data_IF_838940877108
#
_entry.id   IF_838940877108
#
_cell.length_a   1.000
_cell.length_b   1.000
_cell.length_c   1.000
_cell.angle_alpha   90.00
_cell.angle_beta   90.00
_cell.angle_gamma   90.00
#
_symmetry.space_group_name_H-M   'P 1'
#
loop_
_entity.id
_entity.type
_entity.pdbx_description
1 polymer ?
#
# COMPACT_ATOMS: atom_id res chain seq x y z
N UNK A 1 10.43 -2.97 8.77
CA UNK A 1 10.34 -2.88 7.38
C UNK A 1 9.02 -3.06 6.57
N UNK A 2 8.28 -2.90 5.66
CA UNK A 2 7.64 -3.15 4.55
C UNK A 2 8.12 -5.12 4.40
N UNK A 3 7.21 -5.81 4.01
CA UNK A 3 7.55 -7.16 3.93
C UNK A 3 5.98 -7.78 2.25
N UNK A 4 6.99 -8.59 1.76
CA UNK A 4 5.83 -9.15 0.98
C UNK A 4 5.82 -10.43 1.34
N UNK A 5 4.35 -11.16 0.84
CA UNK A 5 4.25 -12.26 2.12
C UNK A 5 3.78 -13.26 0.78
N UNK A 6 4.60 -13.83 0.43
CA UNK A 6 3.96 -15.25 -0.45
C UNK A 6 2.57 -15.47 0.47
N UNK A 7 1.33 -16.26 -0.42
CA UNK A 7 0.63 -17.09 0.12
C UNK A 7 0.53 -18.64 -0.91
N UNK A 8 -0.28 -19.19 -0.51
CA UNK A 8 -0.15 -20.87 -0.66
C UNK A 8 -1.69 -20.70 -1.90
N UNK A 9 -1.19 -21.51 -2.99
CA UNK A 9 -1.58 -21.88 -4.20
C UNK A 9 -2.29 -23.20 -3.69
N UNK A 10 -3.25 -23.80 -3.32
CA UNK A 10 -3.91 -25.27 -2.67
C UNK A 10 -4.23 -26.58 -3.69
N UNK A 11 -5.08 -25.44 -4.66
CA UNK A 11 -5.76 -26.24 -6.02
C UNK A 11 -5.64 -25.31 -7.49
N UNK A 12 -5.60 -26.35 -8.61
CA UNK A 12 -5.95 -25.90 -9.93
C UNK A 12 -6.80 -26.87 -10.48
N UNK A 13 -7.96 -26.61 -11.34
CA UNK A 13 -8.65 -27.03 -12.22
C UNK A 13 -8.36 -26.15 -13.72
N UNK A 14 -9.24 -27.17 -14.66
CA UNK A 14 -8.89 -26.12 -16.15
C UNK A 14 -8.68 -24.58 -16.36
N UNK A 15 -9.68 -24.39 -15.49
CA UNK A 15 -9.68 -22.75 -16.23
C UNK A 15 -10.12 -21.71 -14.39
N UNK A 16 -9.80 -22.59 -13.13
CA UNK A 16 -9.96 -22.35 -12.18
C UNK A 16 -8.83 -22.43 -10.73
N UNK A 17 -8.52 -21.48 -10.34
CA UNK A 17 -7.23 -21.27 -9.40
C UNK A 17 -7.61 -21.05 -7.89
N UNK A 18 -7.56 -22.15 -7.32
CA UNK A 18 -7.90 -21.55 -5.55
C UNK A 18 -6.10 -21.58 -4.89
N UNK A 19 -6.76 -20.35 -4.09
CA UNK A 19 -5.22 -19.46 -3.04
C UNK A 19 -6.01 -19.24 -1.65
N UNK A 20 -4.88 -19.95 -0.76
CA UNK A 20 -5.18 -19.52 0.58
C UNK A 20 -4.97 -17.73 1.02
N UNK A 21 -5.18 -17.10 0.87
CA UNK A 21 -4.41 -15.95 0.76
C UNK A 21 -4.69 -15.08 2.84
N UNK A 22 -5.17 -16.10 3.78
CA UNK A 22 -5.26 -15.25 4.72
C UNK A 22 -4.66 -14.81 5.40
N UNK A 23 -4.40 -13.77 6.11
CA UNK A 23 -2.88 -13.11 7.26
C UNK A 23 -4.02 -13.24 8.38
N UNK A 24 -3.07 -13.90 9.23
CA UNK A 24 -2.98 -14.13 10.55
C UNK A 24 -3.39 -12.58 11.64
N UNK A 25 -3.86 -13.17 11.98
CA UNK A 25 -4.82 -12.06 12.99
C UNK A 25 -5.30 -10.92 12.57
N UNK A 26 -5.95 -10.55 11.29
CA UNK A 26 -6.48 -9.90 10.35
C UNK A 26 -8.27 -9.58 10.75
N UNK A 27 -7.89 -8.62 11.15
CA UNK A 27 -9.44 -8.37 12.03
C UNK A 27 -9.97 -7.20 11.41
N UNK A 28 -9.85 -6.58 10.32
CA UNK A 28 -10.70 -5.84 9.70
C UNK A 28 -10.16 -5.77 7.89
N UNK A 29 -11.39 -5.85 6.61
CA UNK A 29 -11.37 -6.19 5.24
C UNK A 29 -11.18 -5.03 4.64
N UNK A 30 -10.75 -4.62 3.80
CA UNK A 30 -11.43 -3.18 2.96
C UNK A 30 -11.40 -3.45 1.34
N UNK A 31 -12.30 -3.91 0.79
CA UNK A 31 -12.01 -3.80 -0.73
C UNK A 31 -12.09 -1.75 -1.06
N UNK A 32 -10.90 -1.85 -1.71
CA UNK A 32 -10.63 -0.41 -2.19
C UNK A 32 -11.05 -0.83 -3.82
N UNK A 33 -11.10 0.16 -4.61
CA UNK A 33 -11.37 -0.07 -6.36
C UNK A 33 -11.05 1.13 -6.60
N UNK A 34 -10.35 1.16 -7.70
CA UNK A 34 -9.64 2.44 -8.15
C UNK A 34 -9.92 2.66 -10.18
N UNK A 35 -10.40 3.26 -10.31
CA UNK A 35 -11.01 3.42 -11.50
C UNK A 35 -9.36 4.37 -12.42
N UNK A 36 -9.22 3.75 -13.63
CA UNK A 36 -8.51 4.09 -14.15
C UNK A 36 -6.89 4.39 -13.60
N UNK A 37 -5.51 5.12 -13.89
CA UNK A 37 -4.26 5.18 -13.25
C UNK A 37 -4.48 6.29 -11.76
N UNK A 38 -5.60 6.34 -10.96
CA UNK A 38 -6.03 6.96 -9.48
C UNK A 38 -4.67 7.07 -8.75
N UNK A 39 -4.62 8.08 -8.49
CA UNK A 39 -3.26 8.26 -7.22
C UNK A 39 -4.29 8.96 -6.18
N UNK A 40 -3.96 7.76 -4.85
CA UNK A 40 -4.56 7.89 -3.87
C UNK A 40 -3.16 8.02 -2.85
N UNK A 41 -3.66 8.83 -1.25
CA UNK A 41 -4.33 9.49 -1.80
C UNK A 41 -3.87 10.83 -3.05
N UNK A 42 -5.08 11.64 -3.67
CA UNK A 42 -4.61 12.37 -4.45
C UNK A 42 -3.75 13.08 -3.64
N UNK A 43 -3.33 14.21 -5.08
CA UNK A 43 -2.09 15.24 -4.99
C UNK A 43 -2.94 16.24 -4.78
N UNK A 44 -2.41 17.30 -2.94
CA UNK A 44 -3.01 18.44 -2.88
C UNK A 44 -3.55 19.44 -4.52
N UNK A 45 -4.76 19.81 -3.62
CA UNK A 45 -5.29 20.18 -5.26
C UNK A 45 -4.46 22.07 -5.61
N UNK A 46 -4.61 22.48 -4.84
CA UNK A 46 -4.01 24.29 -5.15
C UNK A 46 -2.49 24.03 -5.34
N UNK A 47 -1.79 22.82 -5.14
CA UNK A 47 0.03 23.18 -5.52
C UNK A 47 0.36 22.10 -5.79
N UNK A 48 -0.57 20.38 -6.01
CA UNK A 48 -0.23 19.41 -6.55
C UNK A 48 0.68 18.86 -5.97
N UNK A 49 0.98 18.87 -4.40
CA UNK A 49 1.96 18.22 -3.63
C UNK A 49 1.64 17.12 -3.67
N UNK A 50 2.71 16.34 -3.73
CA UNK A 50 2.32 14.94 -2.98
C UNK A 50 1.80 14.62 -1.82
N UNK A 51 0.29 13.87 -1.69
CA UNK A 51 -0.20 13.67 -0.12
C UNK A 51 -0.07 12.02 0.07
N UNK A 52 -0.31 11.45 1.56
CA UNK A 52 0.47 10.27 2.24
C UNK A 52 -0.68 10.19 2.99
N UNK A 53 -1.22 8.89 3.07
CA UNK A 53 -2.04 8.32 4.24
C UNK A 53 -0.76 8.14 4.99
N UNK A 54 -1.34 7.92 6.44
CA UNK A 54 -0.32 7.44 8.09
C UNK A 54 -1.12 6.16 8.71
N UNK A 55 -1.12 5.31 8.98
CA UNK A 55 -1.65 4.42 9.98
C UNK A 55 -0.95 4.21 10.90
N UNK A 56 -1.46 5.22 12.23
CA UNK A 56 -0.79 4.49 13.66
C UNK A 56 -1.21 3.79 14.71
N UNK A 57 -2.43 2.95 14.18
CA UNK A 57 -2.94 2.04 14.98
C UNK A 57 -3.62 0.43 14.22
N UNK A 58 -2.67 0.73 12.43
CA UNK A 58 -3.68 -0.37 11.70
C UNK A 58 -2.11 -0.60 10.73
N UNK A 59 -1.58 -1.97 10.70
CA UNK A 59 -1.44 -2.48 9.81
C UNK A 59 -1.80 -3.05 9.04
N UNK A 60 -1.45 -3.09 7.52
CA UNK A 60 -2.15 -3.04 6.53
C UNK A 60 -1.26 -4.14 5.84
N UNK A 61 -2.25 -4.81 4.89
CA UNK A 61 -1.91 -6.36 4.53
C UNK A 61 -2.48 -6.46 3.08
N UNK A 62 -1.60 -5.77 2.02
CA UNK A 62 -2.58 -5.06 0.57
C UNK A 62 -2.56 -6.45 -0.18
N UNK A 63 -3.45 -6.99 -1.67
CA UNK A 63 -3.45 -7.78 -2.35
C UNK A 63 -3.87 -7.37 -3.48
N UNK A 64 -3.43 -7.30 -4.34
CA UNK A 64 -3.76 -6.83 -5.54
C UNK A 64 -4.64 -8.04 -6.32
N UNK A 65 -5.88 -7.89 -6.36
CA UNK A 65 -6.74 -8.73 -6.91
C UNK A 65 -7.20 -8.69 -8.44
N UNK A 66 -7.17 -7.35 -9.15
CA UNK A 66 -7.29 -6.96 -10.44
C UNK A 66 -6.77 -6.02 -10.72
N UNK A 67 -5.52 -5.60 -11.65
CA UNK A 67 -5.15 -5.17 -12.36
C UNK A 67 -3.40 -4.35 -11.12
N UNK A 68 -2.56 -3.87 -11.14
CA UNK A 68 -1.68 -3.60 -10.79
C UNK A 68 -1.48 -2.32 -9.94
N UNK A 69 -0.83 -1.91 -8.90
CA UNK A 69 -0.72 -1.30 -7.80
C UNK A 69 0.84 -0.30 -7.36
N UNK A 70 0.84 0.69 -8.00
CA UNK A 70 2.22 1.29 -7.46
C UNK A 70 2.39 1.97 -6.27
N UNK A 71 3.17 1.92 -4.77
CA UNK A 71 3.09 2.04 -3.59
C UNK A 71 4.48 2.70 -3.58
N UNK A 72 4.21 4.18 -3.09
CA UNK A 72 5.56 5.18 -2.57
C UNK A 72 5.20 4.83 -0.94
N UNK A 73 5.94 4.16 -0.24
CA UNK A 73 6.24 3.95 1.26
C UNK A 73 7.36 4.98 1.59
N UNK A 74 7.29 5.74 2.63
CA UNK A 74 8.01 6.44 3.44
C UNK A 74 7.92 5.92 4.96
N UNK A 75 9.18 5.60 5.54
CA UNK A 75 9.29 5.43 6.89
C UNK A 75 11.00 5.41 7.55
N UNK A 76 11.01 7.04 8.19
CA UNK A 76 11.98 7.11 8.86
C UNK A 76 13.05 6.21 10.13
N UNK A 77 11.98 5.44 10.20
CA UNK A 77 12.86 4.50 10.90
C UNK A 77 13.72 2.97 10.32
N UNK A 78 13.31 3.21 8.90
CA UNK A 78 14.46 2.04 8.22
C UNK A 78 15.41 2.65 7.98
N UNK A 79 16.70 1.75 7.16
CA UNK A 79 17.61 1.80 7.22
C UNK A 79 17.90 3.18 5.74
N UNK A 80 16.92 2.42 4.64
CA UNK A 80 16.85 3.75 3.82
C UNK A 80 15.10 3.69 3.84
N UNK A 81 14.70 5.30 3.79
CA UNK A 81 13.76 5.95 4.04
C UNK A 81 12.54 5.52 3.31
N UNK A 82 12.88 5.54 1.60
CA UNK A 82 11.98 5.68 0.83
C UNK A 82 12.15 4.53 -0.32
N UNK A 83 10.91 3.52 -0.55
CA UNK A 83 10.76 2.48 -1.08
C UNK A 83 9.53 3.08 -2.07
N UNK A 84 9.83 1.93 -3.44
CA UNK A 84 8.22 2.11 -4.55
C UNK A 84 8.60 0.85 -5.04
N UNK A 85 7.60 0.72 -4.65
CA UNK A 85 6.78 -1.14 -4.33
C UNK A 85 5.64 -1.61 -5.70
N UNK A 86 5.88 -2.15 -6.33
CA UNK A 86 5.15 -2.71 -7.35
C UNK A 86 4.07 -3.98 -6.94
N UNK A 87 2.95 -3.65 -6.72
CA UNK A 87 2.11 -4.94 -6.56
C UNK A 87 1.44 -5.19 -7.87
N UNK A 88 1.45 -6.15 -8.44
CA UNK A 88 1.34 -7.06 -9.24
C UNK A 88 -0.24 -7.71 -9.04
N UNK A 89 -1.35 -8.19 -9.83
CA UNK A 89 -2.30 -8.63 -9.83
C UNK A 89 -2.23 -9.79 -9.49
N UNK A 90 -2.63 -10.34 -8.61
CA UNK A 90 -2.52 -11.87 -7.88
C UNK A 90 -1.42 -11.82 -7.74
N UNK A 91 0.21 -11.12 -7.25
CA UNK A 91 1.22 -11.06 -6.73
C UNK A 91 1.42 -11.62 -5.34
N UNK A 92 2.15 -11.10 -4.23
CA UNK A 92 2.31 -10.70 -3.34
C UNK A 92 1.46 -9.98 -2.65
N UNK A 93 1.24 -10.17 -1.17
CA UNK A 93 0.56 -9.57 0.00
C UNK A 93 1.55 -8.53 0.40
N UNK A 94 1.25 -7.30 0.21
CA UNK A 94 2.41 -5.96 1.03
C UNK A 94 1.89 -6.03 2.20
N UNK A 95 2.73 -6.42 2.94
CA UNK A 95 2.79 -5.61 4.53
C UNK A 95 3.07 -4.20 4.47
N UNK A 96 2.66 -3.37 5.12
CA UNK A 96 2.97 -2.05 5.30
C UNK A 96 2.46 -1.72 6.95
N UNK A 97 3.78 -1.67 7.55
CA UNK A 97 3.57 -1.63 9.09
C UNK A 97 3.38 -0.24 9.76
N UNK A 98 2.80 -0.17 10.67
CA UNK A 98 1.84 1.58 10.94
C UNK A 98 3.43 2.28 11.18
N UNK A 99 2.87 3.84 11.27
CA UNK A 99 3.56 5.23 11.10
C UNK A 99 4.51 4.99 9.70
N UNK A 100 3.88 4.02 8.47
CA UNK A 100 4.70 4.00 7.13
C UNK A 100 3.52 5.25 6.63
N UNK A 101 4.52 6.44 5.85
CA UNK A 101 3.37 7.08 5.25
C UNK A 101 3.25 6.79 3.80
N UNK A 102 2.03 6.37 3.12
CA UNK A 102 1.61 5.60 1.81
C UNK A 102 0.99 6.18 0.99
N UNK A 103 1.55 6.05 -0.43
CA UNK A 103 0.60 6.70 -1.11
C UNK A 103 1.24 5.76 -2.56
N UNK A 104 -0.08 5.62 -3.30
CA UNK A 104 -0.28 4.68 -4.77
C UNK A 104 -0.44 5.32 -5.99
N UNK A 105 -0.38 4.90 -6.90
CA UNK A 105 -1.21 4.55 -8.51
C UNK A 105 -1.21 3.51 -8.77
N UNK A 106 -2.54 3.27 -9.13
CA UNK A 106 -3.08 2.27 -9.76
C UNK A 106 -2.63 2.28 -11.66
N UNK A 107 -3.02 0.71 -12.06
CA UNK A 107 -2.73 1.18 -13.50
C UNK A 107 -3.84 1.69 -14.42
N UNK A 108 -3.36 1.95 -15.60
CA UNK A 108 -4.22 2.54 -16.56
C UNK A 108 -5.33 2.02 -16.59
N UNK A 109 -6.17 0.84 -16.63
CA UNK A 109 -7.19 0.21 -16.50
C UNK A 109 -7.91 0.53 -15.31
N UNK A 110 -7.42 0.68 -13.80
CA UNK A 110 -7.90 0.70 -12.86
C UNK A 110 -7.06 -0.34 -11.77
N UNK A 111 -7.33 -0.50 -10.25
CA UNK A 111 -6.75 -1.65 -9.85
C UNK A 111 -8.22 -2.01 -8.91
N UNK A 112 -8.20 -3.32 -8.40
CA UNK A 112 -8.75 -3.63 -7.22
C UNK A 112 -7.97 -4.22 -6.48
N UNK A 113 -7.84 -3.98 -4.53
CA UNK A 113 -7.32 -4.27 -3.84
C UNK A 113 -8.08 -4.49 -2.74
N UNK A 114 -7.31 -5.99 -2.52
CA UNK A 114 -7.74 -6.37 -1.06
C UNK A 114 -6.98 -5.78 0.28
N UNK A 115 -7.26 -5.34 1.41
CA UNK A 115 -6.59 -4.83 2.45
C UNK A 115 -6.82 -5.82 3.62
N UNK A 116 -6.07 -6.90 4.23
CA UNK A 116 -6.23 -7.47 5.29
C UNK A 116 -5.92 -7.16 6.27
N UNK A 117 -6.35 -5.78 6.87
CA UNK A 117 -5.62 -5.15 7.96
C UNK A 117 -5.38 -5.87 9.17
N UNK A 118 -4.78 -5.26 10.23
CA UNK A 118 -4.96 -5.53 11.53
C UNK A 118 -4.85 -4.09 12.46
N UNK A 119 -5.66 -3.58 13.23
CA UNK A 119 -6.11 -2.52 13.93
C UNK A 119 -6.07 -2.89 15.19
N UNK A 120 -5.71 -2.00 16.28
CA UNK A 120 -5.83 -2.12 17.40
C UNK A 120 -7.42 -0.88 17.85
N UNK A 121 -7.73 -1.47 18.88
CA UNK A 121 -8.99 -1.09 19.63
C UNK A 121 -8.66 0.60 19.51
N UNK A 122 -7.35 0.80 19.42
CA UNK A 122 -7.90 2.42 19.52
C UNK A 122 -8.11 3.53 17.80
N UNK A 123 -7.80 2.70 17.09
CA UNK A 123 -7.63 3.11 15.67
C UNK A 123 -9.15 3.50 15.18
N UNK A 124 -9.48 4.61 14.59
CA UNK A 124 -10.90 4.82 14.55
C UNK A 124 -10.16 4.67 12.45
N UNK A 125 -11.54 4.92 12.07
CA UNK A 125 -11.24 5.34 10.17
C UNK A 125 -11.55 6.56 9.96
N UNK A 126 -11.73 7.67 10.59
CA UNK A 126 -11.31 9.05 11.02
C UNK A 126 -9.73 9.46 11.00
N UNK A 127 -8.94 8.74 11.82
CA UNK A 127 -7.74 8.69 12.89
C UNK A 127 -6.67 7.65 11.59
N UNK A 128 -6.91 6.65 10.87
CA UNK A 128 -6.81 6.06 10.08
C UNK A 128 -6.29 6.55 8.91
N UNK A 129 -7.48 7.20 8.39
CA UNK A 129 -7.42 7.57 7.00
C UNK A 129 -7.23 9.05 6.88
N UNK A 130 -6.36 9.45 7.91
CA UNK A 130 -6.05 11.29 7.83
C UNK A 130 -5.10 11.20 6.50
N UNK A 131 -5.00 12.42 5.61
CA UNK A 131 -4.38 12.57 4.85
C UNK A 131 -2.91 13.54 5.38
N UNK A 132 -1.76 13.62 5.09
CA UNK A 132 -0.66 14.39 5.48
C UNK A 132 -0.39 15.07 4.01
N UNK A 133 -0.13 16.41 3.74
CA UNK A 133 0.13 16.72 2.69
C UNK A 133 1.60 16.80 2.92
N UNK A 134 2.87 16.41 1.78
CA UNK A 134 4.10 16.53 2.06
C UNK A 134 4.97 18.16 2.90
N UNK A 135 3.92 19.00 2.29
CA UNK A 135 4.55 20.26 2.22
C UNK A 135 4.26 20.46 3.82
N UNK A 136 3.43 20.25 4.41
CA UNK A 136 3.62 20.43 6.16
C UNK A 136 4.14 19.24 6.73
N UNK A 137 4.94 18.22 6.38
CA UNK A 137 5.85 17.70 7.13
C UNK A 137 7.18 18.09 6.65
N UNK A 138 7.96 19.12 6.89
CA UNK A 138 9.52 19.49 6.17
C UNK A 138 10.39 18.07 6.26
N UNK A 139 10.43 17.28 7.33
CA UNK A 139 11.12 15.85 7.11
C UNK A 139 11.09 14.50 5.55
N UNK A 140 9.69 14.72 5.51
CA UNK A 140 8.73 14.10 4.52
C UNK A 140 9.44 14.66 3.08
N UNK A 141 8.77 15.99 3.06
CA UNK A 141 9.43 16.93 1.84
C UNK A 141 10.53 16.49 1.20
N UNK A 142 11.26 16.81 2.65
CA UNK A 142 12.76 16.83 2.50
C UNK A 142 13.27 14.98 1.93
N UNK A 143 12.37 14.22 1.93
CA UNK A 143 12.94 12.97 1.81
C UNK A 143 12.55 12.61 0.43
N UNK A 144 11.29 13.41 0.18
CA UNK A 144 10.84 12.50 -1.36
C UNK A 144 11.70 13.64 -1.81
N UNK A 145 11.63 14.74 -2.18
CA UNK A 145 12.47 15.97 -3.17
C UNK A 145 13.97 15.43 -3.31
N UNK A 146 14.86 15.12 -2.56
CA UNK A 146 16.53 14.66 -1.97
C UNK A 146 16.57 13.18 -2.57
N UNK A 147 15.69 12.58 -2.41
CA UNK A 147 15.99 10.86 -2.58
C UNK A 147 15.46 10.10 -3.68
N UNK A 148 16.10 9.79 -4.18
CA UNK A 148 15.47 8.63 -5.41
C UNK A 148 14.92 7.41 -4.53
N UNK A 149 13.37 6.95 -5.10
CA UNK A 149 12.97 6.19 -4.33
C UNK A 149 13.61 4.64 -4.73
N UNK A 150 13.95 3.83 -3.69
CA UNK A 150 14.57 2.79 -4.07
C UNK A 150 13.65 1.72 -4.55
N UNK A 151 13.43 1.07 -5.87
CA UNK A 151 13.08 0.37 -6.30
C UNK A 151 12.55 -0.97 -6.65
N UNK A 152 11.85 -1.80 -5.86
CA UNK A 152 11.67 -3.03 -5.24
C UNK A 152 10.64 -3.83 -6.28
N UNK A 153 10.93 -4.46 -7.54
CA UNK A 153 9.73 -5.14 -8.13
C UNK A 153 10.29 -6.87 -7.39
N UNK A 154 8.76 -7.67 -7.02
CA UNK A 154 8.97 -8.50 -6.79
C UNK A 154 7.54 -9.26 -7.70
N UNK A 155 8.03 -9.45 -9.31
CA UNK A 155 6.69 -9.80 -9.91
C UNK A 155 6.94 -11.41 -9.07
N UNK A 156 5.70 -12.45 -8.75
CA UNK A 156 5.64 -13.46 -8.85
C UNK A 156 6.25 -13.94 -10.12
N UNK A 157 6.77 -14.89 -10.32
CA UNK A 157 7.10 -15.37 -11.93
C UNK A 157 6.11 -16.51 -12.03
#
# INVERSE_FOLDING_TARGET
>A
MFELISYEKFRDTKDVRFFDISVNESNYRDLVIHSGPAVSPPNDEEFNNWQFYIHHNQEDNLLAISGGRTFFLVNFGWDYPFYKVRLESCGYILRIPRGTFHRSVSDENGSIVLNQAIRDKEGTVESEFKVTNSKDNKKLLDCITNLEPRFKIYSVK
#
